data_IF_499592893773
#
_entry.id   IF_499592893773
#
_cell.length_a   1.000
_cell.length_b   1.000
_cell.length_c   1.000
_cell.angle_alpha   90.00
_cell.angle_beta   90.00
_cell.angle_gamma   90.00
#
_symmetry.space_group_name_H-M   'P 1'
#
loop_
_entity.id
_entity.type
_entity.pdbx_description
1 polymer ?
#
# COMPACT_ATOMS: atom_id res chain seq x y z
N UNK A 1 -3.20 1.51 -16.93
CA UNK A 1 -3.01 2.06 -16.36
C UNK A 1 -2.60 3.51 -17.34
N UNK A 2 -3.36 4.66 -18.08
CA UNK A 2 -3.38 5.54 -18.66
C UNK A 2 -2.06 6.18 -18.20
N UNK A 3 -0.95 6.68 -18.97
CA UNK A 3 0.42 7.03 -18.72
C UNK A 3 -0.37 8.70 -19.07
N UNK A 4 0.04 9.45 -17.83
CA UNK A 4 0.08 10.86 -18.03
C UNK A 4 1.44 11.55 -19.01
N UNK A 5 0.72 12.51 -19.88
CA UNK A 5 1.42 13.09 -20.83
C UNK A 5 2.36 14.08 -20.02
N UNK A 6 3.02 14.69 -20.84
CA UNK A 6 3.89 15.71 -20.34
C UNK A 6 3.19 16.85 -19.56
N UNK A 7 2.66 17.43 -20.38
CA UNK A 7 2.22 18.76 -20.26
C UNK A 7 0.87 18.43 -18.85
N UNK A 8 0.53 17.51 -18.95
CA UNK A 8 -0.42 17.07 -17.73
C UNK A 8 0.33 17.07 -16.43
N UNK A 9 1.32 16.48 -16.55
CA UNK A 9 2.70 16.40 -15.38
C UNK A 9 3.30 18.08 -15.00
N UNK A 10 3.45 18.84 -15.86
CA UNK A 10 4.15 19.82 -15.88
C UNK A 10 2.83 21.13 -15.18
N UNK A 11 1.74 20.48 -15.46
CA UNK A 11 0.70 21.07 -14.38
C UNK A 11 0.51 20.93 -13.52
N UNK A 12 0.74 20.00 -13.40
CA UNK A 12 0.40 19.36 -11.94
C UNK A 12 2.03 19.71 -11.04
N UNK A 13 2.81 19.35 -11.30
CA UNK A 13 3.84 20.12 -10.93
C UNK A 13 3.74 21.64 -10.49
N UNK A 14 3.48 22.56 -11.24
CA UNK A 14 3.39 23.95 -11.04
C UNK A 14 2.06 24.03 -10.26
N UNK A 15 1.17 23.18 -10.51
CA UNK A 15 0.04 23.52 -8.96
C UNK A 15 0.31 23.10 -8.08
N UNK A 16 0.81 21.82 -7.78
CA UNK A 16 1.20 21.77 -6.12
C UNK A 16 2.41 22.52 -5.93
N UNK A 17 3.51 23.00 -6.49
CA UNK A 17 4.48 24.11 -6.21
C UNK A 17 4.38 25.41 -5.82
N UNK A 18 2.59 25.71 -6.13
CA UNK A 18 2.00 26.81 -6.26
C UNK A 18 1.34 26.77 -4.63
N UNK A 19 0.90 25.97 -4.71
CA UNK A 19 -0.36 24.85 -3.19
C UNK A 19 0.44 24.01 -2.69
N UNK A 20 1.13 23.84 -2.24
CA UNK A 20 1.99 23.39 -1.23
C UNK A 20 1.34 22.59 -0.38
N UNK A 21 0.49 21.04 0.16
CA UNK A 21 -0.27 20.15 0.87
C UNK A 21 0.56 20.89 2.41
N UNK A 22 -0.90 21.63 2.90
CA UNK A 22 -0.61 21.83 4.27
C UNK A 22 -0.92 20.59 5.27
N UNK A 23 0.64 20.17 5.66
CA UNK A 23 0.98 19.49 6.99
C UNK A 23 0.40 19.77 7.89
N UNK A 24 -0.40 19.39 8.96
CA UNK A 24 -0.96 18.96 9.84
C UNK A 24 0.11 18.28 10.81
N UNK A 25 0.96 18.85 11.66
CA UNK A 25 2.20 18.64 12.97
C UNK A 25 1.48 17.53 13.62
N UNK A 26 0.00 18.05 14.08
CA UNK A 26 -0.48 17.20 15.10
C UNK A 26 -1.08 15.91 14.74
N UNK A 27 -1.51 15.79 13.51
CA UNK A 27 -1.57 14.69 12.94
C UNK A 27 -0.65 14.23 12.35
N UNK A 28 -0.24 13.27 13.34
CA UNK A 28 1.03 12.32 13.18
C UNK A 28 0.89 11.35 12.24
N UNK A 29 0.98 11.71 10.85
CA UNK A 29 1.30 10.67 9.60
C UNK A 29 1.25 9.57 10.10
N UNK A 30 0.47 8.22 9.65
CA UNK A 30 0.37 6.87 10.01
C UNK A 30 1.49 6.33 10.09
N UNK A 31 2.34 7.33 9.03
CA UNK A 31 3.39 6.62 8.09
C UNK A 31 5.07 7.51 9.51
N UNK A 32 4.88 8.47 10.11
CA UNK A 32 6.23 9.51 11.01
C UNK A 32 6.08 8.55 11.98
N UNK A 33 5.69 7.63 12.80
CA UNK A 33 5.66 7.33 14.21
C UNK A 33 6.22 5.65 14.58
N UNK A 34 6.22 4.86 12.81
CA UNK A 34 6.58 3.46 13.32
C UNK A 34 7.66 3.23 11.92
N UNK A 35 8.43 2.56 12.78
CA UNK A 35 9.93 2.16 11.81
C UNK A 35 9.04 1.11 10.76
N UNK A 36 9.17 1.85 9.88
CA UNK A 36 8.77 0.92 8.20
C UNK A 36 9.68 0.17 8.02
N UNK A 37 9.41 -1.14 8.21
CA UNK A 37 10.18 -2.42 7.35
C UNK A 37 9.22 -2.72 6.17
N UNK A 38 10.01 -1.88 5.11
CA UNK A 38 9.20 -2.56 3.98
C UNK A 38 9.52 -3.95 3.39
N UNK A 39 8.60 -4.86 3.50
CA UNK A 39 8.80 -6.30 3.02
C UNK A 39 8.54 -6.07 2.00
N UNK A 40 9.48 -6.10 0.68
CA UNK A 40 9.18 -6.39 -0.53
C UNK A 40 8.70 -8.33 -0.85
N UNK A 41 7.64 -8.56 -1.10
CA UNK A 41 6.81 -9.77 -1.51
C UNK A 41 8.08 -10.44 -2.74
N UNK A 42 8.51 -11.81 -2.73
CA UNK A 42 8.84 -11.70 -3.90
C UNK A 42 7.54 -12.29 -4.49
N UNK A 43 8.28 -12.68 -6.01
CA UNK A 43 7.48 -12.67 -7.18
C UNK A 43 6.28 -14.06 -7.20
N UNK A 44 6.54 -15.14 -6.78
CA UNK A 44 5.87 -15.93 -6.43
C UNK A 44 4.04 -16.11 -5.05
N UNK A 45 5.25 -14.94 -4.14
CA UNK A 45 4.27 -14.95 -3.04
C UNK A 45 3.60 -13.77 -3.58
N UNK A 46 4.01 -12.51 -4.39
CA UNK A 46 2.99 -11.80 -4.87
C UNK A 46 1.57 -12.53 -5.82
N UNK A 47 2.57 -13.42 -6.53
CA UNK A 47 1.18 -13.96 -7.68
C UNK A 47 -0.22 -14.94 -6.92
N UNK A 48 0.76 -15.88 -5.72
CA UNK A 48 0.06 -16.07 -4.98
C UNK A 48 -1.10 -15.55 -4.45
N UNK A 49 -0.94 -13.93 -3.36
CA UNK A 49 -1.86 -13.59 -2.82
C UNK A 49 -2.80 -12.72 -3.77
N UNK A 50 -2.44 -12.46 -5.42
CA UNK A 50 -3.06 -11.99 -6.19
C UNK A 50 -3.84 -12.67 -7.02
N UNK A 51 -3.90 -13.78 -6.98
CA UNK A 51 -4.91 -14.96 -7.40
C UNK A 51 -5.96 -15.24 -6.35
N UNK A 52 -5.09 -15.26 -5.23
CA UNK A 52 -6.27 -15.32 -4.14
C UNK A 52 -6.91 -14.43 -3.31
N UNK A 53 -6.56 -13.42 -3.57
CA UNK A 53 -7.68 -11.91 -3.31
C UNK A 53 -9.05 -11.90 -4.98
N UNK A 54 -8.57 -12.52 -6.19
CA UNK A 54 -9.12 -12.35 -7.20
C UNK A 54 -10.44 -13.31 -6.70
N UNK A 55 -9.48 -14.77 -6.61
CA UNK A 55 -10.80 -15.60 -6.24
C UNK A 55 -11.99 -15.35 -5.23
N UNK A 56 -11.51 -15.30 -4.10
CA UNK A 56 -11.73 -14.89 -2.09
C UNK A 56 -12.62 -13.32 -2.48
N UNK A 57 -12.27 -12.64 -3.50
CA UNK A 57 -12.45 -11.39 -3.02
C UNK A 57 -12.50 -10.25 -2.53
N UNK A 58 -11.11 -11.20 -1.32
CA UNK A 58 -10.48 -10.47 -0.14
C UNK A 58 -9.24 -9.70 -0.74
N UNK A 59 -9.23 -8.35 0.17
CA UNK A 59 -7.77 -7.77 0.04
C UNK A 59 -6.86 -8.66 0.76
N UNK A 60 -5.24 -8.59 0.01
CA UNK A 60 -4.74 -9.10 0.44
C UNK A 60 -3.89 -9.49 1.38
N UNK A 61 -4.27 -8.17 2.67
CA UNK A 61 -4.17 -7.59 3.80
C UNK A 61 -5.44 -8.58 4.72
N UNK A 62 -6.23 -9.23 4.55
CA UNK A 62 -7.20 -10.21 4.76
C UNK A 62 -6.13 -11.27 4.47
N UNK A 63 -6.26 -11.32 3.57
CA UNK A 63 -5.74 -12.87 3.49
C UNK A 63 -4.70 -13.38 3.82
N UNK A 64 -3.41 -12.64 4.18
CA UNK A 64 -2.33 -12.37 5.07
C UNK A 64 -2.75 -12.65 6.26
N UNK A 65 -3.68 -11.94 7.30
CA UNK A 65 -4.38 -11.97 8.49
C UNK A 65 -4.96 -13.27 8.40
N UNK A 66 -5.93 -13.92 8.26
CA UNK A 66 -6.19 -15.28 7.94
C UNK A 66 -5.36 -16.06 8.14
N UNK A 67 -4.30 -16.32 7.23
CA UNK A 67 -2.97 -17.48 7.51
C UNK A 67 -1.78 -16.99 8.35
N UNK A 68 -1.87 -16.09 9.28
CA UNK A 68 -1.30 -15.55 10.32
C UNK A 68 -2.07 -16.01 11.35
N UNK A 69 -3.43 -15.99 11.41
CA UNK A 69 -4.44 -16.70 12.32
C UNK A 69 -4.51 -18.12 12.15
N UNK A 70 -4.45 -19.00 11.07
CA UNK A 70 -4.51 -20.34 11.12
C UNK A 70 -3.10 -20.98 11.91
N UNK A 71 -2.02 -19.82 11.13
CA UNK A 71 -0.61 -20.13 12.10
C UNK A 71 -0.65 -20.09 13.64
N UNK A 72 -1.01 -19.30 13.93
CA UNK A 72 -0.95 -19.07 15.28
C UNK A 72 -1.87 -20.24 15.98
N UNK A 73 -3.19 -20.89 15.69
CA UNK A 73 -4.23 -21.33 16.07
C UNK A 73 -3.39 -23.22 15.92
N UNK A 74 -2.62 -23.51 14.89
CA UNK A 74 -2.04 -24.96 14.44
C UNK A 74 -0.41 -24.67 15.39
N UNK A 75 0.11 -23.50 16.26
CA UNK A 75 1.29 -23.62 17.08
C UNK A 75 0.58 -23.70 18.68
N UNK A 76 -0.64 -23.31 18.87
CA UNK A 76 -1.06 -23.69 20.30
C UNK A 76 -1.64 -25.72 20.34
#
# INVERSE_FOLDING_TARGET
>A
MKEMTDEEADALDEYYTKNPPKVDPRKNGGFAKKSFRMVALDRLSEDYLLTKAIATQKTPTEIISEMIRERIAASL
#
